data_IF_229080212196
#
_entry.id   IF_229080212196
#
_cell.length_a   1.000
_cell.length_b   1.000
_cell.length_c   1.000
_cell.angle_alpha   90.00
_cell.angle_beta   90.00
_cell.angle_gamma   90.00
#
_symmetry.space_group_name_H-M   'P 1'
#
loop_
_entity.id
_entity.type
_entity.pdbx_description
1 polymer ?
#
# COMPACT_ATOMS: atom_id res chain seq x y z
N UNK A 1 -16.25 -11.87 -5.23
CA UNK A 1 -15.63 -12.40 -6.04
C UNK A 1 -14.22 -11.53 -6.13
N UNK A 2 -13.10 -11.33 -5.50
CA UNK A 2 -11.99 -11.01 -5.37
C UNK A 2 -10.89 -11.79 -6.25
N UNK A 3 -11.09 -12.66 -6.50
CA UNK A 3 -10.23 -13.29 -6.83
C UNK A 3 -9.85 -13.41 -8.42
N UNK A 4 -10.67 -12.57 -9.25
CA UNK A 4 -10.33 -12.33 -10.68
C UNK A 4 -9.89 -10.54 -10.64
N UNK A 5 -9.27 -9.64 -9.27
CA UNK A 5 -9.00 -8.65 -9.96
C UNK A 5 -7.39 -7.97 -10.69
N UNK A 6 -7.37 -7.52 -11.20
CA UNK A 6 -6.21 -6.78 -11.46
C UNK A 6 -5.76 -5.60 -10.86
N UNK A 7 -4.48 -5.94 -10.54
CA UNK A 7 -4.16 -5.00 -9.52
C UNK A 7 -2.49 -4.20 -9.58
N UNK A 8 -2.40 -2.93 -9.64
CA UNK A 8 -0.82 -2.55 -10.55
C UNK A 8 -0.31 -1.84 -9.26
N UNK A 9 0.76 -1.69 -9.41
CA UNK A 9 1.81 -1.33 -8.09
C UNK A 9 2.90 -0.27 -8.64
N UNK A 10 2.45 1.29 -8.39
CA UNK A 10 3.59 2.03 -8.76
C UNK A 10 4.51 1.77 -7.79
N UNK A 11 5.60 2.02 -8.41
CA UNK A 11 6.77 2.00 -7.60
C UNK A 11 7.07 0.85 -6.96
N UNK A 12 6.34 -0.72 -7.52
CA UNK A 12 6.94 -1.92 -6.74
C UNK A 12 8.59 -2.30 -7.19
N UNK A 13 9.53 -1.39 -7.42
CA UNK A 13 10.94 -1.67 -7.21
C UNK A 13 11.47 -1.22 -6.07
N UNK A 14 10.31 -0.61 -5.18
CA UNK A 14 10.63 0.20 -3.73
C UNK A 14 10.60 -1.00 -2.61
N UNK A 15 11.27 -0.89 -1.55
CA UNK A 15 10.98 -2.26 -0.62
C UNK A 15 9.19 -2.32 -0.27
N UNK A 16 8.67 -1.37 -0.07
CA UNK A 16 7.16 -1.24 0.63
C UNK A 16 6.54 -2.27 -0.45
N UNK A 17 6.43 -1.22 -2.20
CA UNK A 17 5.82 -1.65 -3.36
C UNK A 17 5.96 -3.11 -4.09
N UNK A 18 7.56 -3.82 -3.49
CA UNK A 18 8.15 -4.81 -3.77
C UNK A 18 6.80 -6.09 -3.20
N UNK A 19 6.95 -5.87 -1.89
CA UNK A 19 6.58 -6.66 -0.81
C UNK A 19 5.30 -6.72 -0.86
N UNK A 20 4.56 -5.91 -1.10
CA UNK A 20 3.17 -5.74 -1.15
C UNK A 20 2.80 -6.30 -2.21
N UNK A 21 3.55 -6.13 -3.76
CA UNK A 21 3.15 -6.76 -5.06
C UNK A 21 3.25 -8.21 -4.78
N UNK A 22 4.32 -8.59 -3.97
CA UNK A 22 4.53 -9.91 -4.22
C UNK A 22 3.27 -11.07 -3.45
N UNK A 23 3.10 -9.81 -2.08
CA UNK A 23 1.75 -10.71 -0.76
C UNK A 23 0.49 -11.16 -2.02
N UNK A 24 0.16 -9.97 -2.67
CA UNK A 24 -1.34 -9.89 -3.69
C UNK A 24 -0.93 -10.70 -4.70
N UNK A 25 0.25 -10.97 -5.42
CA UNK A 25 0.39 -12.09 -6.23
C UNK A 25 0.30 -13.21 -5.81
N UNK A 26 0.89 -13.75 -4.14
CA UNK A 26 0.76 -14.95 -3.38
C UNK A 26 -0.77 -15.30 -2.99
N UNK A 27 -1.78 -14.15 -2.28
CA UNK A 27 -2.77 -14.11 -2.87
C UNK A 27 -3.76 -14.49 -3.71
N UNK A 28 -2.89 -14.69 -4.89
CA UNK A 28 -3.74 -14.72 -6.31
C UNK A 28 -4.28 -13.82 -7.15
N UNK A 29 -4.02 -12.53 -6.93
CA UNK A 29 -4.58 -11.26 -7.70
C UNK A 29 -3.63 -11.70 -8.89
N UNK A 30 -3.92 -10.52 -10.15
CA UNK A 30 -3.26 -10.82 -11.18
C UNK A 30 -2.49 -9.43 -10.79
N UNK A 31 -0.99 -8.99 -10.70
CA UNK A 31 -0.51 -7.97 -10.12
C UNK A 31 0.43 -7.72 -11.34
N UNK A 32 0.49 -6.00 -11.56
CA UNK A 32 1.50 -5.74 -12.41
C UNK A 32 2.35 -4.59 -11.57
N UNK A 33 3.92 -5.15 -11.30
CA UNK A 33 4.86 -4.12 -10.79
C UNK A 33 5.68 -3.61 -11.56
N UNK A 34 5.10 -1.92 -11.16
CA UNK A 34 5.45 -1.06 -11.82
C UNK A 34 6.47 -0.73 -11.52
N UNK A 35 7.25 0.54 -12.46
CA UNK A 35 8.62 1.65 -12.16
C UNK A 35 8.53 2.18 -13.28
N UNK A 36 9.33 2.84 -12.86
CA UNK A 36 9.98 4.15 -13.86
C UNK A 36 10.49 3.74 -15.07
N UNK A 37 11.91 2.86 -14.96
CA UNK A 37 12.45 1.84 -15.39
C UNK A 37 12.30 0.50 -15.54
N UNK A 38 11.57 0.05 -16.64
CA UNK A 38 10.39 -1.35 -16.89
C UNK A 38 11.68 -2.69 -16.85
N UNK A 39 13.55 -1.93 -17.16
CA UNK A 39 14.05 -3.25 -17.24
C UNK A 39 14.55 -3.12 -15.50
N UNK A 40 14.57 -2.30 -14.61
CA UNK A 40 14.39 -2.38 -13.17
C UNK A 40 13.07 -3.54 -12.44
N UNK A 41 11.96 -3.47 -13.17
CA UNK A 41 10.85 -3.81 -12.77
C UNK A 41 11.06 -5.32 -13.07
N UNK A 42 11.58 -5.90 -14.36
CA UNK A 42 11.67 -7.05 -14.86
C UNK A 42 12.87 -7.79 -14.14
N UNK A 43 13.92 -7.09 -13.59
CA UNK A 43 14.83 -7.85 -12.60
C UNK A 43 14.38 -7.87 -11.19
N UNK A 44 13.80 -7.17 -10.66
CA UNK A 44 13.16 -7.37 -9.18
C UNK A 44 11.76 -8.36 -9.75
N UNK A 45 10.98 -8.86 -10.54
CA UNK A 45 9.91 -9.74 -10.61
C UNK A 45 10.82 -11.08 -10.99
N UNK A 46 11.72 -11.07 -11.29
CA UNK A 46 12.66 -12.31 -12.23
C UNK A 46 13.26 -12.38 -10.26
N UNK A 47 14.15 -11.64 -9.69
CA UNK A 47 14.72 -12.01 -8.39
C UNK A 47 12.81 -12.73 -7.12
N UNK A 48 12.45 -12.23 -7.41
CA UNK A 48 10.72 -12.96 -6.68
C UNK A 48 10.67 -14.09 -7.35
N UNK A 49 10.67 -14.08 -8.54
CA UNK A 49 10.43 -15.75 -8.92
C UNK A 49 11.23 -16.68 -8.88
N UNK A 50 12.38 -16.57 -8.71
CA UNK A 50 13.73 -16.98 -8.26
C UNK A 50 13.02 -17.67 -6.86
N UNK A 51 13.21 -16.65 -6.20
CA UNK A 51 12.99 -16.87 -4.63
C UNK A 51 11.53 -17.33 -4.25
N UNK A 52 10.28 -17.02 -4.58
CA UNK A 52 9.07 -17.60 -4.46
C UNK A 52 8.45 -18.45 -4.90
N UNK A 53 9.15 -18.62 -6.35
CA UNK A 53 8.70 -19.35 -7.33
C UNK A 53 7.21 -19.62 -7.86
N UNK A 54 6.66 -20.39 -8.33
CA UNK A 54 5.12 -20.77 -8.19
C UNK A 54 3.97 -19.96 -7.40
N UNK A 55 4.40 -18.81 -6.09
CA UNK A 55 3.66 -18.52 -5.42
C UNK A 55 3.15 -17.04 -5.79
N UNK A 56 5.18 -16.47 -6.79
CA UNK A 56 4.02 -15.26 -7.75
C UNK A 56 4.36 -15.43 -8.78
N UNK A 57 3.84 -16.13 -9.59
CA UNK A 57 3.69 -16.83 -10.80
C UNK A 57 2.59 -15.63 -11.57
N UNK A 58 1.64 -14.92 -11.02
CA UNK A 58 0.71 -14.06 -11.07
C UNK A 58 1.38 -12.71 -11.13
N UNK A 59 2.49 -12.28 -10.46
CA UNK A 59 3.68 -11.29 -10.39
C UNK A 59 3.76 -10.66 -12.15
N UNK A 60 3.41 -9.56 -12.80
CA UNK A 60 3.86 -9.74 -13.79
C UNK A 60 5.14 -8.31 -13.85
N UNK A 61 5.99 -8.00 -14.42
CA UNK A 61 6.88 -6.63 -14.51
C UNK A 61 5.88 -5.55 -15.66
N UNK A 62 6.40 -4.34 -15.41
CA UNK A 62 5.97 -3.52 -16.51
C UNK A 62 6.49 -1.88 -15.93
N UNK A 63 5.65 -0.83 -16.97
CA UNK A 63 6.00 0.52 -16.75
C UNK A 63 5.23 0.93 -16.18
N UNK A 64 5.43 1.88 -15.18
CA UNK A 64 4.25 2.61 -14.63
C UNK A 64 3.04 2.73 -14.77
N UNK A 65 3.10 3.39 -16.35
CA UNK A 65 1.76 3.42 -16.85
C UNK A 65 1.29 2.18 -16.92
N UNK A 66 1.73 0.83 -17.25
CA UNK A 66 1.30 -0.08 -17.87
C UNK A 66 0.19 -0.15 -16.06
N UNK A 67 1.27 -0.31 -14.92
CA UNK A 67 0.64 -0.21 -13.76
C UNK A 67 -0.80 0.51 -13.54
N UNK A 68 -0.76 1.72 -13.91
CA UNK A 68 -2.10 2.61 -13.74
C UNK A 68 -3.02 2.59 -14.78
N UNK A 69 -2.32 1.31 -15.64
CA UNK A 69 -3.66 0.83 -16.78
C UNK A 69 -4.18 -0.23 -16.13
N UNK A 70 -4.01 -0.85 -15.00
CA UNK A 70 -4.50 -2.18 -14.23
C UNK A 70 -5.78 -1.78 -14.45
N UNK A 71 -6.90 -2.57 -14.31
CA UNK A 71 -8.17 -2.25 -14.20
C UNK A 71 -9.07 -2.37 -13.06
N UNK A 72 -8.26 -2.40 -11.97
CA UNK A 72 -9.44 -2.66 -10.64
C UNK A 72 -8.90 -1.70 -9.87
N UNK A 73 -7.62 -1.88 -9.24
CA UNK A 73 -7.26 -1.23 -7.98
C UNK A 73 -5.80 -1.16 -8.44
N UNK A 74 -5.18 0.32 -8.09
CA UNK A 74 -3.84 0.99 -8.13
C UNK A 74 -3.23 1.07 -6.80
N UNK A 75 -2.21 0.74 -6.70
CA UNK A 75 -1.33 0.90 -5.28
C UNK A 75 -0.67 1.85 -5.29
N UNK A 76 0.01 3.14 -5.22
CA UNK A 76 0.91 4.40 -5.24
C UNK A 76 1.75 3.63 -4.21
N UNK A 77 3.07 2.81 -3.89
CA UNK A 77 4.18 2.36 -3.68
C UNK A 77 5.21 2.98 -3.50
N UNK A 78 5.49 4.52 -4.22
CA UNK A 78 6.55 5.33 -3.88
C UNK A 78 6.76 5.41 -2.47
N UNK A 79 7.71 6.06 -2.70
CA UNK A 79 8.45 7.30 -1.19
C UNK A 79 7.30 8.24 -1.25
N UNK A 80 7.51 8.60 -0.11
CA UNK A 80 6.12 9.55 -0.05
C UNK A 80 6.57 11.24 -0.52
N UNK A 81 7.51 11.99 -0.51
CA UNK A 81 7.59 12.68 -1.45
C UNK A 81 7.45 12.71 -2.88
N UNK A 82 7.61 11.32 -3.37
CA UNK A 82 7.41 11.08 -4.88
C UNK A 82 5.53 10.40 -4.59
N UNK A 83 5.25 10.15 -4.04
CA UNK A 83 3.83 9.71 -4.56
C UNK A 83 2.91 10.47 -4.81
N UNK A 84 2.51 11.33 -4.16
CA UNK A 84 1.62 12.19 -4.84
C UNK A 84 1.75 12.50 -6.47
N UNK A 85 3.32 13.23 -7.12
CA UNK A 85 3.67 13.68 -8.40
C UNK A 85 3.46 11.84 -9.08
N UNK A 86 3.57 11.22 -8.64
CA UNK A 86 3.28 9.75 -9.33
C UNK A 86 2.21 9.50 -9.39
N UNK A 87 1.09 10.09 -8.98
CA UNK A 87 -0.41 9.42 -9.07
C UNK A 87 -0.78 10.50 -9.62
N UNK A 88 -0.31 11.74 -9.39
CA UNK A 88 -1.01 13.27 -10.79
C UNK A 88 -0.62 12.75 -12.44
N UNK A 89 0.52 12.22 -12.62
CA UNK A 89 1.40 11.98 -13.76
C UNK A 89 0.22 11.10 -14.26
N UNK A 90 -0.24 10.33 -14.03
CA UNK A 90 -1.20 9.12 -14.16
C UNK A 90 -2.72 9.12 -13.89
N UNK A 91 -3.00 10.38 -13.61
CA UNK A 91 -4.27 11.20 -13.33
C UNK A 91 -5.30 10.45 -13.92
N UNK A 92 -5.20 10.72 -15.52
CA UNK A 92 -6.42 9.95 -16.36
C UNK A 92 -6.39 8.45 -16.10
N UNK A 93 -5.67 7.59 -16.20
CA UNK A 93 -5.82 6.74 -16.22
C UNK A 93 -6.29 5.82 -14.63
N UNK A 94 -6.27 6.72 -13.31
CA UNK A 94 -6.82 6.19 -12.40
C UNK A 94 -8.14 7.13 -12.05
N UNK A 95 -8.96 7.71 -13.47
CA UNK A 95 -9.87 7.90 -13.46
C UNK A 95 -10.90 6.63 -12.95
N UNK A 96 -12.26 6.86 -11.77
CA UNK A 96 -12.92 5.62 -11.57
C UNK A 96 -12.51 4.24 -10.90
N UNK A 97 -11.10 4.55 -10.39
CA UNK A 97 -10.58 3.60 -10.39
C UNK A 97 -10.06 3.17 -8.63
N UNK A 98 -10.30 2.42 -7.63
CA UNK A 98 -9.49 2.63 -6.31
C UNK A 98 -8.08 2.80 -6.54
N UNK A 99 -8.05 3.78 -5.89
CA UNK A 99 -6.18 4.05 -5.33
C UNK A 99 -5.90 3.96 -3.94
N UNK A 100 -5.01 2.69 -4.08
CA UNK A 100 -4.52 2.79 -2.28
C UNK A 100 -3.09 3.76 -1.96
N UNK A 101 -3.59 4.41 -1.05
CA UNK A 101 -1.93 5.40 -0.86
C UNK A 101 -1.38 4.87 0.34
N UNK A 102 -0.37 4.33 0.27
CA UNK A 102 0.61 3.35 1.24
C UNK A 102 1.24 4.37 1.49
N UNK A 103 1.86 5.80 1.79
CA UNK A 103 3.00 6.23 1.68
C UNK A 103 2.99 7.18 3.45
N UNK A 104 3.78 7.20 3.52
CA UNK A 104 3.76 7.97 5.61
C UNK A 104 4.47 8.88 5.19
N UNK A 105 4.63 10.56 5.41
CA UNK A 105 5.17 11.52 5.00
C UNK A 105 5.89 11.28 6.32
N UNK A 106 7.48 11.12 6.51
CA UNK A 106 7.96 10.71 7.09
C UNK A 106 9.57 11.76 7.26
N UNK A 107 9.89 12.34 8.08
CA UNK A 107 11.10 13.00 8.21
C UNK A 107 11.86 12.13 9.76
N UNK A 108 13.21 11.32 9.35
CA UNK A 108 14.08 11.03 10.47
C UNK A 108 14.77 11.96 10.56
N UNK A 109 15.13 12.16 11.80
CA UNK A 109 15.55 12.76 13.16
C UNK A 109 16.72 12.36 14.18
N UNK A 110 17.95 11.64 14.00
CA UNK A 110 18.95 10.90 15.04
C UNK A 110 17.32 10.09 15.25
N UNK A 111 17.26 9.26 16.39
CA UNK A 111 16.86 8.34 16.48
C UNK A 111 14.74 8.05 16.94
N UNK A 112 14.64 9.42 16.00
CA UNK A 112 12.77 9.78 16.19
C UNK A 112 12.55 9.43 14.33
N UNK A 113 11.59 9.64 14.31
CA UNK A 113 10.42 9.70 13.12
C UNK A 113 9.71 10.92 13.43
N UNK A 114 9.46 12.10 12.76
CA UNK A 114 8.86 13.10 12.41
C UNK A 114 7.68 12.91 11.53
N UNK A 115 6.36 13.33 11.96
CA UNK A 115 5.31 12.97 10.91
C UNK A 115 5.61 14.67 9.83
N UNK A 116 5.87 14.24 8.58
CA UNK A 116 5.38 15.46 7.73
C UNK A 116 4.23 15.54 7.03
N UNK A 117 3.03 16.67 7.25
CA UNK A 117 1.69 16.09 6.76
C UNK A 117 2.09 17.89 5.80
N UNK A 118 1.45 17.02 4.41
CA UNK A 118 1.22 18.67 3.19
C UNK A 118 -0.25 19.02 3.81
N UNK A 119 -0.02 20.54 3.44
CA UNK A 119 -1.29 21.29 3.92
C UNK A 119 -2.15 20.62 3.76
N UNK A 120 -2.75 19.61 2.76
CA UNK A 120 -3.81 18.49 2.78
C UNK A 120 -4.42 18.06 3.96
N UNK A 121 -3.15 17.56 5.19
CA UNK A 121 -3.08 17.05 6.02
C UNK A 121 -2.86 15.73 6.13
N UNK A 122 -2.59 14.84 5.02
CA UNK A 122 -2.20 14.10 4.80
C UNK A 122 -1.77 13.58 3.48
N UNK A 123 -0.83 12.44 3.26
CA UNK A 123 -0.35 12.51 1.81
C UNK A 123 -1.58 11.61 0.58
N UNK A 124 -2.20 10.97 1.55
CA UNK A 124 -3.51 10.46 0.73
C UNK A 124 -4.43 11.59 0.25
N UNK A 125 -4.91 12.25 1.41
CA UNK A 125 -5.84 13.35 1.47
C UNK A 125 -5.14 14.17 -0.04
N UNK A 126 -3.76 14.89 0.18
CA UNK A 126 -2.94 15.64 -0.89
C UNK A 126 -3.06 14.61 -2.47
N UNK A 127 -3.20 13.61 -2.17
CA UNK A 127 -2.92 12.84 -3.23
C UNK A 127 -5.02 12.69 -3.90
N UNK A 128 -5.50 12.90 -3.28
CA UNK A 128 -6.78 12.74 -3.65
C UNK A 128 -7.63 14.25 -4.32
N UNK A 129 -6.61 15.16 -3.72
CA UNK A 129 -6.98 16.80 -4.37
C UNK A 129 -6.14 16.80 -5.96
N UNK A 130 -5.18 15.59 -6.03
CA UNK A 130 -4.38 16.02 -7.53
C UNK A 130 -5.70 14.61 -7.94
N UNK A 131 -5.68 13.70 -7.96
CA UNK A 131 -6.25 12.92 -8.79
C UNK A 131 -8.00 12.92 -8.61
N UNK A 132 -9.11 13.68 -8.32
CA UNK A 132 -10.13 14.13 -8.11
C UNK A 132 -10.88 12.78 -8.53
N UNK A 133 -11.12 12.22 -10.00
CA UNK A 133 -12.03 11.13 -10.42
C UNK A 133 -11.32 10.21 -9.69
N UNK A 134 -10.60 9.74 -9.15
CA UNK A 134 -10.47 8.57 -8.07
C UNK A 134 -10.68 8.57 -6.94
N UNK A 135 -10.84 7.03 -6.72
CA UNK A 135 -11.48 7.06 -5.22
C UNK A 135 -10.12 6.37 -4.74
N UNK A 136 -9.81 7.53 -3.56
CA UNK A 136 -8.10 7.37 -2.91
C UNK A 136 -8.53 6.57 -1.75
N UNK A 137 -7.93 5.66 -1.37
CA UNK A 137 -8.05 4.76 0.31
C UNK A 137 -6.84 4.85 0.69
N UNK A 138 -6.53 5.34 1.93
CA UNK A 138 -5.23 4.94 2.88
C UNK A 138 -4.93 3.82 3.69
N UNK A 139 -4.38 2.90 3.37
CA UNK A 139 -4.18 1.79 3.87
C UNK A 139 -2.55 1.47 3.99
N UNK A 140 -2.36 0.32 4.90
CA UNK A 140 -0.99 -0.57 5.05
C UNK A 140 -0.29 0.55 5.72
N UNK A 141 -0.33 0.93 6.38
CA UNK A 141 0.83 2.30 6.98
C UNK A 141 1.89 2.03 7.86
N UNK A 142 1.51 0.49 8.92
CA UNK A 142 1.88 0.02 9.81
C UNK A 142 2.85 -0.99 9.09
N UNK A 143 2.71 -1.68 8.36
CA UNK A 143 3.60 -2.78 8.09
C UNK A 143 5.17 -2.65 7.53
N UNK A 144 5.97 -3.18 8.56
CA UNK A 144 7.23 -2.89 7.96
C UNK A 144 7.55 -3.78 6.60
N UNK A 145 8.18 -2.56 5.92
CA UNK A 145 8.47 -3.20 4.26
C UNK A 145 9.61 -4.77 4.20
N UNK A 146 10.04 -4.61 5.09
CA UNK A 146 10.57 -6.00 5.15
C UNK A 146 9.60 -7.44 5.60
N UNK A 147 8.49 -7.39 6.55
CA UNK A 147 7.84 -7.88 6.89
C UNK A 147 7.08 -8.44 5.27
N UNK A 148 6.63 -7.43 4.76
CA UNK A 148 5.75 -7.92 3.45
C UNK A 148 6.99 -8.52 2.80
N UNK A 149 8.00 -8.40 2.50
CA UNK A 149 8.91 -8.93 1.70
C UNK A 149 8.88 -10.33 1.97
N UNK A 150 9.30 -10.94 3.08
CA UNK A 150 9.04 -12.39 3.50
C UNK A 150 7.53 -12.84 3.58
N UNK A 151 7.54 -13.92 1.87
CA UNK A 151 6.33 -14.63 2.22
C UNK A 151 5.61 -15.66 3.20
N UNK A 152 7.07 -16.54 3.36
CA UNK A 152 7.00 -17.41 4.15
C UNK A 152 6.78 -17.31 5.73
N UNK A 153 6.69 -15.70 6.38
CA UNK A 153 6.50 -15.31 7.45
C UNK A 153 5.27 -14.57 7.15
N UNK A 154 3.94 -15.57 8.13
CA UNK A 154 2.89 -14.20 8.38
C UNK A 154 3.40 -12.87 9.50
N UNK A 155 2.34 -11.76 8.60
CA UNK A 155 2.01 -10.40 9.38
C UNK A 155 0.98 -10.62 10.10
N UNK A 156 1.32 -10.25 11.30
CA UNK A 156 0.23 -10.22 12.36
C UNK A 156 -0.05 -8.56 12.64
N UNK A 157 -0.76 -7.92 11.75
CA UNK A 157 -1.18 -6.36 12.04
C UNK A 157 -2.37 -6.29 11.53
N UNK A 158 -3.01 -5.09 12.34
CA UNK A 158 -4.76 -4.57 11.61
C UNK A 158 -4.15 -3.13 10.31
N UNK A 159 -4.68 -3.91 9.60
CA UNK A 159 -5.13 -2.59 8.48
C UNK A 159 -6.33 -1.90 8.70
N UNK A 160 -5.99 -0.85 8.67
CA UNK A 160 -6.96 0.32 8.84
C UNK A 160 -6.91 1.36 7.80
N UNK A 161 -8.35 1.08 7.19
CA UNK A 161 -8.83 1.76 5.48
C UNK A 161 -9.46 3.50 5.86
N UNK A 162 -8.97 4.33 5.52
CA UNK A 162 -9.41 5.67 5.51
C UNK A 162 -9.75 5.88 4.25
N UNK A 163 -11.62 6.36 3.79
CA UNK A 163 -11.22 7.15 1.95
C UNK A 163 -12.88 7.60 2.23
N UNK A 164 -13.61 8.24 1.22
CA UNK A 164 -14.70 8.63 1.41
C UNK A 164 -15.67 7.74 0.28
N UNK A 165 -15.46 7.17 -0.39
CA UNK A 165 -15.78 5.90 -1.17
C UNK A 165 -16.05 5.05 -0.03
N UNK A 166 -17.36 4.19 0.22
CA UNK A 166 -17.60 3.01 0.82
C UNK A 166 -17.32 1.73 0.19
N UNK A 167 -17.22 1.54 -0.94
CA UNK A 167 -17.32 0.44 -1.88
C UNK A 167 -15.69 0.14 -2.05
N UNK A 168 -14.66 1.45 -2.16
CA UNK A 168 -13.25 1.35 -2.11
C UNK A 168 -12.68 1.19 -0.66
N UNK A 169 -13.06 1.67 0.01
CA UNK A 169 -12.71 0.90 1.57
C UNK A 169 -12.97 -0.40 1.42
N UNK A 170 -14.46 -0.93 1.33
CA UNK A 170 -14.27 -2.41 1.60
C UNK A 170 -13.49 -3.03 0.52
N UNK A 171 -13.63 -2.57 -0.83
CA UNK A 171 -12.30 -3.45 -1.34
C UNK A 171 -10.77 -3.54 -0.97
N UNK A 172 -10.51 -2.22 -0.55
CA UNK A 172 -9.10 -2.59 0.19
C UNK A 172 -9.14 -3.42 1.34
N UNK A 173 -9.88 -2.85 2.51
CA UNK A 173 -10.12 -4.27 2.91
C UNK A 173 -9.84 -5.68 2.75
N UNK A 174 -11.11 -5.97 1.59
CA UNK A 174 -11.01 -7.17 1.33
C UNK A 174 -8.90 -7.38 0.88
N UNK A 175 -8.83 -6.63 -0.42
CA UNK A 175 -7.40 -6.70 -0.03
C UNK A 175 -6.86 -7.05 1.10
N UNK A 176 -6.58 -6.34 1.64
CA UNK A 176 -5.77 -6.90 3.12
C UNK A 176 -5.76 -8.29 3.42
N UNK A 177 -7.03 -8.17 3.79
CA UNK A 177 -7.40 -9.45 4.42
C UNK A 177 -6.98 -10.80 3.57
N UNK A 178 -7.02 -10.95 1.87
CA UNK A 178 -6.55 -12.05 1.37
C UNK A 178 -5.10 -12.08 1.99
N UNK A 179 -4.11 -11.36 2.80
CA UNK A 179 -3.44 -11.71 3.06
C UNK A 179 -3.33 -12.35 4.42
N UNK A 180 -2.61 -13.40 4.91
CA UNK A 180 -2.51 -14.50 5.74
C UNK A 180 -2.37 -13.71 7.18
N UNK A 181 -3.13 -13.37 8.14
CA UNK A 181 -3.31 -12.87 9.50
C UNK A 181 -3.05 -11.51 9.58
N UNK A 182 -3.53 -10.85 8.30
CA UNK A 182 -3.70 -9.52 8.18
C UNK A 182 -5.73 -9.34 9.14
N UNK A 183 -5.74 -8.22 9.87
CA UNK A 183 -7.26 -7.83 9.68
C UNK A 183 -7.25 -6.13 9.12
N UNK A 184 -8.49 -6.18 8.62
CA UNK A 184 -8.55 -4.79 8.50
C UNK A 184 -9.92 -4.64 8.49
N UNK A 185 -9.68 -2.53 9.47
CA UNK A 185 -10.78 -2.38 9.88
C UNK A 185 -11.41 -1.15 8.75
N UNK A 186 -12.22 -1.31 9.17
CA UNK A 186 -13.24 0.84 8.35
C UNK A 186 -12.64 1.96 9.28
N UNK A 187 -11.25 2.75 9.03
CA UNK A 187 -11.06 4.00 9.63
C UNK A 187 -11.98 5.01 9.59
N UNK A 188 -13.60 4.83 8.52
CA UNK A 188 -14.22 5.72 7.90
C UNK A 188 -13.83 7.01 6.34
N UNK A 189 -13.68 8.23 6.73
CA UNK A 189 -13.29 8.99 5.62
C UNK A 189 -11.92 9.25 5.49
N UNK A 190 -11.55 10.20 4.71
CA UNK A 190 -10.35 10.47 3.90
C UNK A 190 -9.24 11.15 4.98
N UNK A 191 -10.29 11.95 5.48
CA UNK A 191 -10.15 12.83 6.72
C UNK A 191 -9.69 12.08 8.13
N UNK A 192 -9.75 11.17 8.32
CA UNK A 192 -9.16 10.16 9.03
C UNK A 192 -7.39 10.19 8.93
N UNK A 193 -7.12 9.78 7.59
CA UNK A 193 -6.06 9.34 7.11
C UNK A 193 -4.86 10.21 8.03
N UNK A 194 -5.15 11.64 8.32
CA UNK A 194 -3.79 11.94 9.06
C UNK A 194 -3.79 11.60 10.42
N UNK A 195 -4.23 10.81 11.07
CA UNK A 195 -4.21 10.18 12.28
C UNK A 195 -3.20 8.71 11.99
N UNK A 196 -3.77 8.30 11.19
CA UNK A 196 -2.72 6.71 10.56
C UNK A 196 -1.82 7.42 10.11
N UNK A 197 -1.25 8.27 8.91
CA UNK A 197 -0.18 8.46 9.06
C UNK A 197 0.71 9.37 9.90
N UNK A 198 0.41 9.97 10.67
CA UNK A 198 0.61 10.68 11.79
C UNK A 198 1.54 9.21 12.60
N UNK A 199 0.10 8.88 13.27
CA UNK A 199 1.17 7.72 13.99
C UNK A 199 2.03 6.59 13.79
N UNK A 200 2.22 6.59 12.14
CA UNK A 200 3.52 5.79 11.96
C UNK A 200 4.70 6.27 11.72
N UNK A 201 4.88 7.79 12.17
CA UNK A 201 5.99 8.32 13.25
C UNK A 201 5.97 8.13 14.00
N UNK A 202 5.28 7.72 15.29
CA UNK A 202 5.54 7.37 17.18
C UNK A 202 5.67 5.72 16.70
N UNK A 203 4.88 5.39 15.84
CA UNK A 203 5.35 3.22 15.88
C UNK A 203 7.08 3.04 15.31
N UNK A 204 7.21 4.02 14.22
CA UNK A 204 8.55 3.37 14.09
C UNK A 204 9.74 4.02 14.75
N UNK A 205 9.18 5.39 15.31
CA UNK A 205 10.30 5.82 16.90
C UNK A 205 10.16 5.07 17.60
N UNK A 206 9.18 4.04 18.38
CA UNK A 206 9.32 3.49 19.37
C UNK A 206 9.83 2.04 18.72
N UNK A 207 9.99 1.51 17.06
CA UNK A 207 10.59 0.34 16.66
C UNK A 207 11.88 0.61 16.41
N UNK A 208 12.75 2.35 16.57
CA UNK A 208 14.17 2.44 16.52
C UNK A 208 14.42 2.28 18.00
N UNK A 209 14.07 2.95 18.86
CA UNK A 209 14.38 2.83 20.15
C UNK A 209 14.39 1.55 21.01
N UNK A 210 13.33 0.52 20.73
CA UNK A 210 13.39 -0.74 21.56
C UNK A 210 14.11 -1.55 20.26
N UNK A 211 14.43 -1.31 18.99
CA UNK A 211 15.17 -2.39 18.78
C UNK A 211 14.02 -3.27 17.49
N UNK A 212 12.60 -2.96 17.71
CA UNK A 212 11.73 -3.70 17.32
C UNK A 212 11.21 -4.09 16.06
N UNK A 213 10.03 -4.77 15.80
CA UNK A 213 9.17 -4.57 14.33
C UNK A 213 7.92 -4.28 15.04
N UNK A 214 7.31 -3.86 15.68
CA UNK A 214 6.15 -3.38 15.80
C UNK A 214 5.43 -2.95 15.09
N UNK A 215 3.76 -3.71 15.24
CA UNK A 215 3.13 -3.10 14.11
C UNK A 215 1.51 -2.63 14.68
N UNK A 216 0.89 -2.64 13.99
CA UNK A 216 -0.62 -2.15 14.64
C UNK A 216 -1.63 -3.57 15.36
N UNK A 217 -1.94 -3.62 16.19
CA UNK A 217 -3.51 -4.33 16.60
C UNK A 217 -4.27 -3.93 17.54
N UNK A 218 -5.02 -4.17 16.99
CA UNK A 218 -6.18 -3.78 17.97
C UNK A 218 -7.03 -4.66 18.83
N UNK A 219 -6.87 -4.63 20.33
CA UNK A 219 -7.54 -5.56 20.59
C UNK A 219 -9.42 -5.14 21.34
N UNK A 220 -9.87 -6.50 21.08
CA UNK A 220 -11.53 -6.25 21.72
C UNK A 220 -12.02 -5.91 20.46
N UNK A 221 -11.66 -6.09 19.22
CA UNK A 221 -12.46 -6.01 17.64
C UNK A 221 -12.34 -7.44 17.52
N UNK A 222 -13.14 -7.61 16.88
CA UNK A 222 -13.57 -9.13 15.80
C UNK A 222 -13.57 -8.86 14.87
N UNK A 223 -12.76 -9.11 13.54
CA UNK A 223 -12.83 -8.91 11.79
C UNK A 223 -14.50 -9.18 11.73
N UNK A 224 -15.41 -8.01 11.02
CA UNK A 224 -16.56 -8.02 10.61
C UNK A 224 -17.08 -6.72 10.09
N UNK A 225 -18.11 -6.88 9.16
CA UNK A 225 -18.38 -5.64 8.85
C UNK A 225 -19.59 -6.16 9.74
N UNK A 226 -20.09 -4.94 10.42
CA UNK A 226 -21.63 -4.48 11.03
C UNK A 226 -22.06 -3.52 10.10
#
# INVERSE_FOLDING_TARGET
>A
MLGCMEIGVLGATGPAGRGLAARLADAGFDVIAGSRDEAKASSVVDELRERWGSRVAKLRPGANVAAAAARDVVVVGTAWDAAIDTANVHADLLAGKVVVAMANGLQRVDREFRAVLPPEGSVAAAMQARVPDARVVAAFHFIPADALAKLDTPIESDIIACGDDDDARRTVRGLATSIPNLRAFDGGSLANAIGIEAFAAVLLTVNVRHHGKGTLRLLGLEEGDR
#
